data_IF_525592070830
#
_entry.id   IF_525592070830
#
_cell.length_a   1.000
_cell.length_b   1.000
_cell.length_c   1.000
_cell.angle_alpha   90.00
_cell.angle_beta   90.00
_cell.angle_gamma   90.00
#
_symmetry.space_group_name_H-M   'P 1'
#
loop_
_entity.id
_entity.type
_entity.pdbx_description
1 polymer ?
#
# COMPACT_ATOMS: atom_id res chain seq x y z
N UNK A 1 10.85 -1.26 29.80
CA UNK A 1 10.48 -0.34 28.87
C UNK A 1 10.11 -0.41 27.64
N UNK A 2 9.68 0.48 26.90
CA UNK A 2 8.77 0.23 26.10
C UNK A 2 9.29 -0.34 24.87
N UNK A 3 8.45 -1.18 24.57
CA UNK A 3 9.32 -1.92 23.34
C UNK A 3 8.89 -0.29 22.25
N UNK A 4 10.60 -0.60 22.01
CA UNK A 4 10.94 0.66 20.93
C UNK A 4 10.56 0.45 19.47
N UNK A 5 10.21 -0.76 19.33
CA UNK A 5 9.71 -0.85 17.98
C UNK A 5 8.57 -0.18 17.96
N UNK A 6 7.69 0.20 18.28
CA UNK A 6 6.48 1.12 18.18
C UNK A 6 6.92 2.32 18.36
N UNK A 7 8.06 2.77 18.55
CA UNK A 7 8.40 4.12 19.03
C UNK A 7 9.39 5.13 17.76
N UNK A 8 9.48 4.04 16.74
CA UNK A 8 10.62 5.09 15.44
C UNK A 8 9.75 4.75 14.45
N UNK A 9 8.31 4.60 13.92
CA UNK A 9 8.16 5.01 12.89
C UNK A 9 8.59 6.07 12.33
N UNK A 10 9.29 7.07 12.90
CA UNK A 10 9.96 8.47 12.31
C UNK A 10 10.87 8.05 11.25
N UNK A 11 11.18 7.02 10.69
CA UNK A 11 12.78 6.68 10.11
C UNK A 11 11.95 6.18 9.18
N UNK A 12 10.93 5.58 9.37
CA UNK A 12 9.91 4.40 7.81
C UNK A 12 9.55 5.40 6.74
N UNK A 13 9.29 4.74 5.97
CA UNK A 13 8.63 5.14 4.38
C UNK A 13 7.58 4.18 4.04
N UNK A 14 6.30 5.42 3.66
CA UNK A 14 5.23 4.47 3.28
C UNK A 14 4.77 5.33 2.02
N UNK A 15 4.37 4.26 0.97
CA UNK A 15 3.96 4.48 -0.37
C UNK A 15 2.26 4.30 -0.28
N UNK A 16 1.48 5.48 -0.47
CA UNK A 16 -0.08 5.27 -0.13
C UNK A 16 -0.61 5.11 -2.08
N UNK A 17 -1.38 4.39 -2.32
CA UNK A 17 -1.55 4.39 -4.04
C UNK A 17 -2.73 3.90 -3.79
N UNK A 18 -3.47 4.78 -4.25
CA UNK A 18 -5.22 5.65 -4.56
C UNK A 18 -5.66 6.36 -5.05
N UNK A 19 -6.21 5.72 -6.38
CA UNK A 19 -6.36 7.13 -7.12
C UNK A 19 -7.80 8.06 -6.69
N UNK A 20 -8.29 7.59 -5.62
CA UNK A 20 -9.57 8.60 -4.94
C UNK A 20 -8.26 9.70 -4.18
N UNK A 21 -8.80 10.65 -4.53
CA UNK A 21 -7.59 11.45 -3.11
C UNK A 21 -8.20 11.78 -2.54
N UNK A 22 -9.83 12.00 -1.96
CA UNK A 22 -9.93 12.01 -0.60
C UNK A 22 -9.58 10.77 0.14
N UNK A 23 -9.99 9.55 -0.29
CA UNK A 23 -9.04 8.37 0.22
C UNK A 23 -7.67 8.46 0.39
N UNK A 24 -7.04 8.69 -0.36
CA UNK A 24 -5.52 9.21 -0.37
C UNK A 24 -5.24 9.82 0.74
N UNK A 25 -6.02 11.14 0.77
CA UNK A 25 -5.58 12.16 1.95
C UNK A 25 -6.08 11.84 3.15
N UNK A 26 -6.89 10.37 3.50
CA UNK A 26 -7.04 10.21 4.55
C UNK A 26 -6.18 9.38 5.05
N UNK A 27 -5.91 8.93 3.96
CA UNK A 27 -4.70 7.27 4.70
C UNK A 27 -3.44 7.90 4.84
N UNK A 28 -3.26 9.03 4.48
CA UNK A 28 -1.39 9.93 4.53
C UNK A 28 -1.75 10.71 6.05
N UNK A 29 -2.83 10.81 6.08
CA UNK A 29 -3.29 11.46 7.25
C UNK A 29 -2.87 10.97 8.79
N UNK A 30 -3.78 9.44 8.16
CA UNK A 30 -3.30 8.40 9.58
C UNK A 30 -1.99 8.11 10.01
N UNK A 31 -1.58 7.72 8.47
CA UNK A 31 -0.03 7.81 8.43
C UNK A 31 1.00 8.84 9.10
N UNK A 32 0.76 9.86 9.07
CA UNK A 32 1.29 10.78 10.21
C UNK A 32 1.17 10.76 11.04
N UNK A 33 -0.28 10.71 11.60
CA UNK A 33 -0.68 10.81 12.95
C UNK A 33 -0.42 9.45 13.56
N UNK A 34 0.13 8.08 13.01
CA UNK A 34 0.75 6.99 13.88
C UNK A 34 2.84 7.56 13.86
N UNK A 35 2.81 8.55 13.24
CA UNK A 35 4.47 9.03 13.06
C UNK A 35 5.11 8.67 12.17
N UNK A 36 4.66 8.07 11.09
CA UNK A 36 5.35 7.61 10.32
C UNK A 36 6.32 8.66 9.30
N UNK A 37 7.36 8.80 9.18
CA UNK A 37 8.47 10.03 8.58
C UNK A 37 8.39 10.31 7.55
N UNK A 38 7.98 9.66 6.32
CA UNK A 38 7.82 10.00 4.81
C UNK A 38 7.08 9.23 4.37
N UNK A 39 5.68 10.06 3.58
CA UNK A 39 4.60 9.57 3.37
C UNK A 39 4.58 9.79 1.76
N UNK A 40 4.51 8.84 0.72
CA UNK A 40 5.01 9.42 -0.41
C UNK A 40 3.40 8.62 -0.98
N UNK A 41 2.82 9.65 -2.41
CA UNK A 41 1.54 8.99 -2.86
C UNK A 41 1.62 8.92 -4.29
N UNK A 42 1.00 8.34 -5.22
CA UNK A 42 0.69 8.08 -5.92
C UNK A 42 -0.46 7.60 -6.53
N UNK A 43 -1.42 8.18 -7.33
CA UNK A 43 -2.68 8.19 -7.68
C UNK A 43 -3.05 7.18 -9.12
N UNK A 44 -1.98 6.67 -9.14
CA UNK A 44 -1.60 5.71 -10.42
C UNK A 44 -0.83 4.23 -10.41
N UNK A 45 -1.19 3.17 -10.81
CA UNK A 45 -0.66 1.89 -10.41
C UNK A 45 1.49 2.68 -11.42
N UNK A 46 1.34 3.17 -12.43
CA UNK A 46 2.46 3.22 -13.01
C UNK A 46 3.29 4.11 -12.28
N UNK A 47 2.73 5.20 -11.17
CA UNK A 47 3.67 5.84 -10.37
C UNK A 47 4.11 5.48 -9.73
N UNK A 48 3.17 4.66 -9.06
CA UNK A 48 3.85 3.43 -7.85
C UNK A 48 4.75 2.98 -7.96
N UNK A 49 4.57 2.42 -9.31
CA UNK A 49 6.08 1.55 -9.67
C UNK A 49 7.57 2.06 -9.97
N UNK A 50 7.13 3.14 -10.43
CA UNK A 50 8.34 4.07 -10.97
C UNK A 50 8.61 4.70 -9.29
N UNK A 51 8.18 5.75 -8.65
CA UNK A 51 8.36 4.99 -7.12
C UNK A 51 9.39 3.91 -6.52
N UNK A 52 8.47 2.87 -6.96
CA UNK A 52 9.40 1.76 -6.06
C UNK A 52 10.68 1.40 -6.69
N UNK A 53 10.75 1.65 -8.56
CA UNK A 53 12.33 1.54 -8.84
C UNK A 53 12.88 2.32 -8.67
N UNK A 54 12.41 3.61 -8.24
CA UNK A 54 13.59 4.40 -7.52
C UNK A 54 14.37 4.51 -6.10
N UNK A 55 13.35 3.71 -5.29
CA UNK A 55 14.05 3.24 -4.02
C UNK A 55 12.98 2.38 -3.19
N UNK A 56 13.31 1.97 -2.41
CA UNK A 56 12.54 0.74 -1.59
C UNK A 56 11.46 1.85 -0.51
N UNK A 57 10.42 1.11 0.38
CA UNK A 57 9.79 1.92 0.78
C UNK A 57 9.30 0.53 2.20
N UNK A 58 9.61 0.81 3.26
CA UNK A 58 9.52 0.29 4.49
C UNK A 58 7.70 -0.36 4.28
N UNK A 59 6.19 0.62 3.73
CA UNK A 59 4.92 -0.06 3.56
C UNK A 59 4.55 0.25 2.21
N UNK A 60 3.97 0.06 1.81
CA UNK A 60 2.89 0.06 0.73
C UNK A 60 1.61 -0.28 0.98
N UNK A 61 0.68 0.44 1.40
CA UNK A 61 -0.92 0.84 0.89
C UNK A 61 -1.67 0.93 0.07
N UNK A 62 -2.07 -0.10 -1.08
CA UNK A 62 -2.32 -0.14 -1.89
C UNK A 62 -4.00 -0.23 -1.98
N UNK A 63 -4.65 0.67 -2.82
CA UNK A 63 -6.21 -0.26 -2.88
C UNK A 63 -6.21 -1.00 -4.08
N UNK A 64 -7.12 -1.98 -3.87
CA UNK A 64 -7.30 -2.97 -4.71
C UNK A 64 -7.82 -3.02 -6.01
N UNK A 65 -8.96 -1.61 -5.99
CA UNK A 65 -9.70 -1.37 -7.58
C UNK A 65 -9.60 0.25 -7.71
N UNK A 66 -8.91 0.62 -8.72
CA UNK A 66 -8.54 1.41 -8.98
C UNK A 66 -9.37 2.07 -10.11
N UNK A 67 -10.01 3.48 -9.70
CA UNK A 67 -11.33 3.44 -10.44
C UNK A 67 -11.14 4.15 -11.92
N UNK A 68 -9.74 4.67 -12.30
CA UNK A 68 -9.60 5.16 -13.70
C UNK A 68 -8.72 4.02 -14.18
N UNK A 69 -8.44 2.97 -13.97
CA UNK A 69 -7.57 2.04 -14.81
C UNK A 69 -8.19 0.96 -14.84
N UNK A 70 -7.53 0.09 -16.04
CA UNK A 70 -8.15 -1.02 -15.66
C UNK A 70 -7.54 -2.33 -14.93
N UNK A 71 -6.10 -2.03 -14.72
CA UNK A 71 -5.62 -2.87 -13.81
C UNK A 71 -5.91 -2.21 -12.16
N UNK A 72 -5.41 -3.65 -11.35
CA UNK A 72 -5.58 -3.53 -10.11
C UNK A 72 -4.77 -3.16 -9.17
N UNK A 73 -4.91 -3.52 -8.15
CA UNK A 73 -3.86 -3.60 -6.66
C UNK A 73 -3.11 -4.63 -6.86
N UNK A 74 -4.30 -5.80 -7.15
CA UNK A 74 -3.43 -7.35 -7.19
C UNK A 74 -2.22 -7.15 -8.49
N UNK A 75 -2.88 -6.66 -9.67
CA UNK A 75 -2.02 -6.68 -11.14
C UNK A 75 -0.79 -5.49 -11.04
N UNK A 76 -0.78 -4.57 -9.93
CA UNK A 76 0.37 -4.23 -9.63
C UNK A 76 1.43 -4.87 -8.60
N UNK A 77 0.82 -5.64 -7.38
CA UNK A 77 1.70 -6.30 -7.01
C UNK A 77 2.22 -7.68 -7.86
N UNK A 78 1.34 -7.94 -8.18
CA UNK A 78 1.78 -9.24 -9.08
C UNK A 78 3.13 -8.80 -9.90
N UNK A 79 3.09 -7.54 -10.57
CA UNK A 79 4.25 -6.87 -11.47
C UNK A 79 5.27 -6.64 -10.88
N UNK A 80 4.95 -6.39 -9.38
CA UNK A 80 6.44 -5.61 -8.67
C UNK A 80 6.65 -7.28 -8.14
N UNK A 81 6.03 -8.07 -7.91
CA UNK A 81 6.83 -9.28 -7.88
C UNK A 81 7.62 -9.74 -8.59
N UNK A 82 7.27 -9.73 -9.89
CA UNK A 82 7.46 -10.82 -11.08
C UNK A 82 8.82 -9.57 -11.25
N UNK A 83 9.19 -8.42 -11.15
CA UNK A 83 10.19 -7.61 -11.48
C UNK A 83 11.05 -7.33 -10.29
N UNK A 84 10.90 -8.10 -9.24
CA UNK A 84 11.62 -7.94 -7.25
C UNK A 84 11.79 -6.43 -7.41
N UNK A 85 10.64 -5.49 -7.34
CA UNK A 85 10.53 -4.62 -7.16
C UNK A 85 10.21 -4.38 -5.97
N UNK A 86 9.89 -5.38 -4.89
CA UNK A 86 9.09 -4.96 -3.43
C UNK A 86 10.68 -6.39 -2.80
N UNK A 87 11.53 -5.31 -2.24
CA UNK A 87 12.16 -6.51 -0.98
C UNK A 87 11.38 -6.82 -0.28
N UNK A 88 12.26 -7.70 0.14
CA UNK A 88 11.68 -8.71 1.55
C UNK A 88 10.95 -8.35 2.77
N UNK A 89 11.55 -6.97 2.85
CA UNK A 89 11.37 -6.47 4.38
C UNK A 89 10.28 -5.59 3.92
N UNK A 90 9.63 -5.54 2.65
CA UNK A 90 8.32 -4.42 2.32
C UNK A 90 7.21 -4.61 2.50
N UNK A 91 6.16 -4.15 3.52
CA UNK A 91 5.35 -4.73 4.17
C UNK A 91 3.86 -4.00 2.62
N UNK A 92 3.48 -5.10 2.24
CA UNK A 92 2.81 -4.53 1.65
C UNK A 92 0.72 -4.52 1.59
N UNK A 93 0.14 -3.96 2.09
CA UNK A 93 -0.89 -4.09 2.80
C UNK A 93 -1.91 -3.48 1.32
N UNK A 94 -2.81 -4.35 1.35
CA UNK A 94 -4.12 -4.19 0.38
C UNK A 94 -4.92 -3.52 0.97
N UNK A 95 -5.25 -2.60 0.53
CA UNK A 95 -7.03 -1.79 1.07
C UNK A 95 -8.13 -1.44 0.08
N UNK A 96 -9.05 -2.16 0.25
CA UNK A 96 -10.41 -1.96 -0.36
C UNK A 96 -11.76 -1.57 0.11
N UNK A 97 -12.60 -0.81 -0.61
CA UNK A 97 -13.90 -0.84 0.19
C UNK A 97 -14.68 -2.14 0.25
N UNK A 98 -14.47 -2.80 -0.75
CA UNK A 98 -14.84 -3.95 -0.48
C UNK A 98 -14.23 -5.43 -1.29
N UNK A 99 -14.10 -6.50 -0.72
CA UNK A 99 -13.55 -7.20 -1.83
C UNK A 99 -14.33 -9.08 -1.59
N UNK A 100 -14.61 -9.38 -2.63
CA UNK A 100 -15.18 -10.73 -2.33
C UNK A 100 -14.22 -11.72 -1.97
N UNK A 101 -15.18 -13.01 -1.67
CA UNK A 101 -14.05 -13.77 -1.22
C UNK A 101 -13.16 -14.68 -2.44
N UNK A 102 -13.31 -14.44 -3.42
CA UNK A 102 -12.28 -14.81 -4.72
C UNK A 102 -11.10 -14.03 -4.39
N UNK A 103 -11.28 -12.18 -4.29
CA UNK A 103 -10.45 -11.65 -4.07
C UNK A 103 -9.38 -11.76 -2.89
N UNK A 104 -10.03 -11.95 -2.02
CA UNK A 104 -9.30 -12.41 -0.58
C UNK A 104 -8.48 -13.21 -0.87
N UNK A 105 -8.71 -14.21 -1.05
CA UNK A 105 -7.87 -15.71 -1.42
C UNK A 105 -7.04 -15.45 -2.61
N UNK A 106 -7.31 -14.74 -4.07
CA UNK A 106 -6.49 -14.29 -4.76
C UNK A 106 -5.14 -13.33 -3.90
N UNK A 107 -5.26 -12.61 -3.18
CA UNK A 107 -4.38 -11.60 -2.51
C UNK A 107 -3.33 -12.54 -1.68
N UNK A 108 -4.08 -13.43 -0.84
CA UNK A 108 -3.91 -14.36 -0.04
C UNK A 108 -2.18 -15.43 -0.55
N UNK A 109 -2.60 -15.99 -1.58
CA UNK A 109 -1.58 -16.89 -2.55
C UNK A 109 -0.43 -15.83 -3.18
N UNK A 110 -0.81 -14.41 -3.64
CA UNK A 110 0.69 -13.80 -4.05
C UNK A 110 1.27 -13.39 -2.31
N UNK A 111 1.29 -13.72 -1.61
CA UNK A 111 1.79 -13.51 -0.24
C UNK A 111 2.00 -11.93 -0.06
N UNK A 112 0.58 -11.82 0.19
CA UNK A 112 0.54 -10.05 0.81
C UNK A 112 0.84 -10.30 1.89
N UNK A 113 0.60 -9.38 2.64
CA UNK A 113 1.37 -8.90 3.90
C UNK A 113 -0.05 -8.52 4.81
N UNK A 114 -1.09 -7.94 4.21
CA UNK A 114 -2.40 -7.70 5.35
C UNK A 114 -3.13 -7.21 3.93
N UNK A 115 -4.54 -6.59 4.38
CA UNK A 115 -5.47 -7.02 3.74
C UNK A 115 -6.42 -5.80 4.33
N UNK A 116 -7.03 -4.91 4.10
CA UNK A 116 -7.78 -3.63 4.99
C UNK A 116 -8.85 -3.12 4.27
N UNK A 117 -10.13 -3.26 5.07
CA UNK A 117 -11.12 -3.17 4.56
C UNK A 117 -11.25 -1.31 4.69
N UNK A 118 -11.65 -0.33 3.54
CA UNK A 118 -11.99 1.18 3.82
C UNK A 118 -13.43 1.22 4.90
N UNK A 119 -13.10 1.79 5.97
CA UNK A 119 -14.66 2.39 6.31
C UNK A 119 -15.54 2.83 5.44
N UNK A 120 -16.72 2.66 6.00
CA UNK A 120 -17.96 2.55 5.15
C UNK A 120 -18.65 4.27 5.36
N UNK A 121 -19.32 4.80 4.53
CA UNK A 121 -19.47 6.45 4.82
C UNK A 121 -21.03 6.20 5.71
#
# INVERSE_FOLDING_TARGET
MATTFDDDLSQCTALVVDGNPTSRSILVAQLRDFGVGTVVQAARATDARRQLEFRPFDFVLCELHFSNETSSGQDLLDDLRRNQLLPFSTIFIMITGEATYAEVAEAAESALDGYLLKPHK
#
